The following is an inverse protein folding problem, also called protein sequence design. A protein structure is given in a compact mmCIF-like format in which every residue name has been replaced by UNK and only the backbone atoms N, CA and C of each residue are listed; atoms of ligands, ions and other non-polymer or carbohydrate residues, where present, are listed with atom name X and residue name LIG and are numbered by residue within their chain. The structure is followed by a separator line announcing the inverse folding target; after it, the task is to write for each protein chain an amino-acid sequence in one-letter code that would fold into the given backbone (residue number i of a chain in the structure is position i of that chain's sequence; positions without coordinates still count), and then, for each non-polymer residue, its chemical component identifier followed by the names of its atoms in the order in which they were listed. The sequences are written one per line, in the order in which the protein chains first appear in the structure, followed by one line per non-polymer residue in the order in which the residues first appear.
data_IF_242873903975
#
_entry.id   IF_242873903975
#
_cell.length_a   1.000
_cell.length_b   1.000
_cell.length_c   1.000
_cell.angle_alpha   90.00
_cell.angle_beta   90.00
_cell.angle_gamma   90.00
#
_symmetry.space_group_name_H-M   'P 1'
#
loop_
_entity.id
_entity.type
_entity.pdbx_description
1 polymer ?
#
# COMPACT_ATOMS: atom_id res chain seq x y z
N UNK A 1 -13.80 23.83 -0.18
CA UNK A 1 -14.31 24.12 -1.21
C UNK A 1 -16.22 23.92 -1.23
N UNK A 2 -16.77 23.82 -1.96
CA UNK A 2 -18.12 22.92 -2.13
C UNK A 2 -18.81 23.03 -3.39
N UNK A 3 -19.27 22.49 -3.70
CA UNK A 3 -19.78 22.15 -5.31
C UNK A 3 -20.43 20.85 -5.32
N UNK A 4 -22.03 21.21 -5.66
CA UNK A 4 -22.77 19.92 -5.86
C UNK A 4 -23.16 19.61 -4.12
N UNK A 5 -23.21 20.33 -2.97
CA UNK A 5 -23.36 19.97 -1.60
C UNK A 5 -22.13 19.19 -1.08
N UNK A 6 -21.02 18.95 -2.33
CA UNK A 6 -19.58 17.78 -1.45
C UNK A 6 -18.83 18.99 -1.19
N UNK A 7 -18.07 18.84 -0.06
CA UNK A 7 -17.52 19.59 0.77
C UNK A 7 -15.74 18.87 0.71
N UNK A 8 -14.87 19.83 -0.12
CA UNK A 8 -13.87 19.05 -0.06
C UNK A 8 -12.63 20.66 0.44
N UNK A 9 -11.53 19.77 0.53
CA UNK A 9 -10.08 20.56 0.79
C UNK A 9 -9.34 21.10 -0.27
N UNK A 10 -8.65 21.90 -0.31
CA UNK A 10 -7.46 22.36 -0.90
C UNK A 10 -6.48 22.84 -0.25
N UNK A 11 -5.15 22.53 -0.85
CA UNK A 11 -4.14 23.04 -0.32
C UNK A 11 -3.45 24.37 -0.90
N UNK A 12 -3.17 25.36 0.07
CA UNK A 12 -2.22 26.18 -1.17
C UNK A 12 -0.67 25.66 -1.64
N UNK A 13 -0.23 26.06 -2.88
CA UNK A 13 0.63 25.77 -3.92
C UNK A 13 1.73 26.86 -3.31
N UNK A 14 2.49 27.01 -2.19
CA UNK A 14 3.02 27.66 -2.10
C UNK A 14 4.54 28.15 -3.02
N UNK A 15 4.61 29.33 -3.36
CA UNK A 15 5.68 29.43 -4.53
C UNK A 15 7.29 29.26 -3.46
N UNK A 16 8.23 28.78 -4.74
CA UNK A 16 9.52 27.84 -4.11
C UNK A 16 10.66 29.03 -3.24
N UNK A 17 10.30 30.36 -2.97
CA UNK A 17 11.09 30.62 -2.32
C UNK A 17 10.66 31.01 -0.78
N UNK A 18 9.02 30.20 -0.67
CA UNK A 18 8.84 30.25 0.86
C UNK A 18 8.59 28.62 1.21
N UNK A 19 9.41 28.03 0.40
CA UNK A 19 9.33 27.18 1.38
C UNK A 19 10.83 26.21 1.40
N UNK A 20 10.84 25.34 2.20
CA UNK A 20 12.62 24.92 2.52
C UNK A 20 12.36 23.47 1.18
N UNK A 21 13.86 22.96 1.35
CA UNK A 21 13.98 21.99 0.43
C UNK A 21 13.36 20.71 0.27
N UNK A 22 11.78 20.12 0.99
CA UNK A 22 10.91 19.64 1.45
C UNK A 22 9.54 19.85 0.06
N UNK A 23 9.55 21.62 0.05
CA UNK A 23 8.39 22.03 -0.70
C UNK A 23 7.18 22.68 0.87
N UNK A 24 7.57 22.54 1.85
CA UNK A 24 7.16 22.80 3.03
C UNK A 24 7.13 24.33 3.10
N UNK A 25 5.77 25.33 3.17
CA UNK A 25 5.84 26.40 3.45
C UNK A 25 6.45 27.03 4.96
N UNK A 26 7.52 28.13 4.76
CA UNK A 26 8.40 28.32 5.98
C UNK A 26 8.06 29.66 6.53
N UNK A 27 7.49 30.54 5.58
CA UNK A 27 6.89 31.59 5.47
C UNK A 27 5.77 32.05 5.92
N UNK A 28 5.73 32.29 7.33
CA UNK A 28 3.89 32.62 8.06
C UNK A 28 3.42 34.34 7.20
N UNK A 29 4.51 35.20 7.50
CA UNK A 29 3.80 36.39 6.56
C UNK A 29 3.31 35.26 5.02
N UNK A 30 3.79 35.27 4.21
CA UNK A 30 3.24 34.80 3.48
C UNK A 30 2.01 34.16 3.29
N UNK A 31 1.62 33.34 4.13
CA UNK A 31 0.25 32.10 4.14
C UNK A 31 -0.31 33.08 4.94
N UNK A 32 -0.43 33.32 5.95
CA UNK A 32 -1.20 35.10 6.30
C UNK A 32 -2.19 35.80 5.13
N UNK A 33 -0.66 35.92 4.52
CA UNK A 33 -1.53 37.29 3.25
C UNK A 33 -2.39 36.36 2.51
N UNK A 34 -2.32 35.48 2.08
CA UNK A 34 -2.85 34.21 1.52
C UNK A 34 -4.15 33.97 1.53
N UNK A 35 -4.08 33.61 3.26
CA UNK A 35 -5.49 33.66 3.52
C UNK A 35 -5.91 34.58 3.85
N UNK A 36 -5.43 36.14 3.96
CA UNK A 36 -6.33 37.54 3.89
C UNK A 36 -7.42 37.61 2.52
N UNK A 37 -6.27 37.40 1.28
CA UNK A 37 -6.77 37.38 -0.05
C UNK A 37 -7.80 36.25 -0.06
N UNK A 38 -7.69 35.12 0.81
CA UNK A 38 -9.03 34.24 0.05
C UNK A 38 -10.35 34.37 1.43
N UNK A 39 -10.00 34.85 2.09
CA UNK A 39 -11.05 35.93 3.02
C UNK A 39 -11.86 36.79 2.48
N UNK A 40 -11.54 36.93 1.23
CA UNK A 40 -12.12 38.36 0.22
C UNK A 40 -12.96 37.35 -0.84
N UNK A 41 -12.92 36.13 -0.85
CA UNK A 41 -13.91 35.41 -2.11
C UNK A 41 -14.81 34.49 -1.60
N UNK A 42 -15.83 34.63 -2.49
CA UNK A 42 -16.36 33.73 -2.59
C UNK A 42 -16.89 32.46 -3.67
N UNK A 43 -15.59 32.55 -4.18
CA UNK A 43 -16.14 31.51 -5.10
C UNK A 43 -14.16 30.99 -5.13
N UNK A 44 -14.02 29.40 -5.92
CA UNK A 44 -12.71 29.41 -6.50
C UNK A 44 -12.97 28.87 -7.80
N UNK A 45 -12.12 29.42 -8.71
CA UNK A 45 -12.33 28.73 -10.21
C UNK A 45 -11.37 27.30 -10.30
N UNK A 46 -11.58 26.51 -10.77
CA UNK A 46 -11.09 25.29 -11.32
C UNK A 46 -9.90 25.91 -12.77
N UNK A 47 -8.49 26.19 -12.07
CA UNK A 47 -7.78 25.92 -13.83
C UNK A 47 -7.75 24.19 -14.48
N UNK A 48 -7.39 23.83 -13.90
CA UNK A 48 -7.45 22.22 -14.35
C UNK A 48 -7.76 21.24 -13.51
N UNK A 49 -8.30 19.89 -14.51
CA UNK A 49 -8.59 18.78 -13.53
C UNK A 49 -8.11 17.95 -14.42
N UNK A 50 -7.47 17.13 -13.68
CA UNK A 50 -6.87 15.72 -14.39
C UNK A 50 -7.25 15.13 -13.52
N UNK A 51 -8.21 13.32 -14.30
CA UNK A 51 -8.09 12.15 -13.83
C UNK A 51 -7.47 11.16 -14.98
N UNK A 52 -6.79 10.23 -13.88
CA UNK A 52 -6.17 9.13 -14.32
C UNK A 52 -6.45 7.88 -13.70
N UNK A 53 -6.53 6.75 -14.35
CA UNK A 53 -6.83 5.52 -13.83
C UNK A 53 -5.22 5.23 -13.03
N UNK A 54 -5.08 4.80 -11.51
CA UNK A 54 -4.08 3.82 -11.24
C UNK A 54 -4.17 2.85 -10.86
N UNK A 55 -3.21 1.85 -11.23
CA UNK A 55 -3.14 0.35 -11.31
C UNK A 55 -2.20 0.14 -9.87
N UNK A 56 -2.48 -0.32 -8.76
CA UNK A 56 -1.40 -1.10 -7.82
C UNK A 56 -1.78 -2.84 -7.92
N UNK A 57 -0.36 -2.98 -8.64
CA UNK A 57 -0.51 -4.61 -8.40
C UNK A 57 -0.05 -5.27 -7.17
N UNK A 58 -0.36 -6.25 -6.85
CA UNK A 58 -0.23 -7.22 -5.97
C UNK A 58 1.00 -6.75 -5.28
N UNK A 59 1.13 -7.28 -3.57
CA UNK A 59 2.45 -7.53 -3.42
C UNK A 59 3.39 -8.55 -4.00
N UNK A 60 4.45 -8.80 -4.08
CA UNK A 60 5.30 -9.69 -4.44
C UNK A 60 4.63 -11.25 -3.20
N UNK A 61 5.20 -12.24 -3.26
CA UNK A 61 5.63 -13.19 -2.72
C UNK A 61 6.38 -12.88 -1.89
N UNK A 62 6.68 -13.42 -0.68
CA UNK A 62 7.88 -13.69 0.16
C UNK A 62 9.47 -14.04 -0.56
N UNK A 63 10.38 -12.93 -0.13
CA UNK A 63 11.98 -13.45 0.57
C UNK A 63 11.54 -13.87 1.75
N UNK A 64 12.77 -14.51 2.64
CA UNK A 64 13.11 -14.36 4.01
C UNK A 64 12.83 -12.92 4.18
N UNK A 65 13.75 -12.58 4.09
CA UNK A 65 13.71 -10.83 4.87
C UNK A 65 12.57 -9.97 4.91
N UNK A 66 11.76 -9.98 3.96
CA UNK A 66 10.39 -8.95 3.40
C UNK A 66 8.90 -10.02 4.49
N UNK A 67 9.44 -11.77 4.79
CA UNK A 67 8.64 -12.16 5.58
C UNK A 67 9.06 -11.97 7.07
N UNK A 68 10.18 -11.66 7.43
CA UNK A 68 10.54 -11.02 8.82
C UNK A 68 10.22 -9.59 9.14
N UNK A 69 10.31 -8.54 8.24
CA UNK A 69 9.76 -6.63 8.12
C UNK A 69 8.06 -7.17 8.32
N UNK A 70 7.42 -8.50 7.45
CA UNK A 70 6.56 -8.26 7.98
C UNK A 70 5.97 -8.79 8.78
N UNK A 71 6.41 -9.75 9.53
CA UNK A 71 6.28 -10.14 10.82
C UNK A 71 6.59 -9.88 12.24
N UNK A 72 7.67 -8.75 11.47
CA UNK A 72 8.07 -7.71 13.21
C UNK A 72 6.97 -6.64 13.05
N UNK A 73 6.42 -6.38 11.78
CA UNK A 73 5.49 -4.81 11.98
C UNK A 73 4.21 -5.49 12.60
N UNK A 74 3.86 -6.84 11.89
CA UNK A 74 2.39 -7.44 11.92
C UNK A 74 2.19 -7.91 13.42
N UNK A 75 3.17 -8.46 13.83
CA UNK A 75 3.28 -9.59 15.16
C UNK A 75 4.13 -9.20 16.28
N UNK A 76 5.18 -8.18 16.09
CA UNK A 76 6.31 -7.72 16.94
C UNK A 76 7.60 -9.16 16.97
N UNK A 77 7.61 -10.18 15.94
CA UNK A 77 8.41 -10.95 15.73
C UNK A 77 9.65 -10.54 15.71
N UNK A 78 10.67 -11.04 16.18
CA UNK A 78 11.96 -11.37 16.09
C UNK A 78 12.63 -12.30 14.82
N UNK A 79 13.72 -11.72 13.89
CA UNK A 79 13.93 -12.26 12.56
C UNK A 79 14.67 -13.68 12.76
N UNK A 80 15.40 -13.96 13.70
CA UNK A 80 15.32 -15.51 14.17
C UNK A 80 14.37 -16.41 14.61
N UNK A 81 13.14 -15.84 15.39
CA UNK A 81 11.80 -16.57 15.68
C UNK A 81 11.19 -16.46 14.05
N UNK A 82 11.20 -15.37 13.38
CA UNK A 82 10.76 -16.07 12.45
C UNK A 82 11.37 -17.06 11.43
N UNK A 83 12.80 -17.19 11.42
CA UNK A 83 13.45 -17.52 10.44
C UNK A 83 13.56 -19.53 10.88
N UNK A 84 13.37 -19.34 12.29
CA UNK A 84 13.23 -20.88 12.77
C UNK A 84 11.45 -20.98 12.63
N UNK A 85 10.50 -20.46 12.77
CA UNK A 85 9.05 -20.62 11.91
C UNK A 85 8.77 -21.25 10.41
N UNK A 86 9.90 -20.08 10.04
CA UNK A 86 9.90 -20.37 8.20
C UNK A 86 10.56 -21.75 8.23
N UNK A 87 11.35 -22.52 8.76
CA UNK A 87 12.05 -23.75 8.69
C UNK A 87 11.26 -24.50 9.56
N UNK A 88 10.44 -24.47 10.18
CA UNK A 88 9.41 -25.41 10.43
C UNK A 88 8.74 -25.59 9.82
N UNK A 89 7.91 -24.71 9.05
CA UNK A 89 6.96 -24.71 8.35
C UNK A 89 7.72 -25.26 6.72
N UNK A 90 8.62 -25.66 6.61
CA UNK A 90 9.03 -26.01 5.25
C UNK A 90 9.71 -27.56 5.49
N UNK A 91 10.44 -27.90 6.89
CA UNK A 91 10.96 -29.22 6.97
C UNK A 91 9.94 -30.13 7.94
N UNK A 92 9.75 -29.48 8.58
CA UNK A 92 8.72 -29.94 9.78
C UNK A 92 7.02 -30.67 9.21
N UNK A 93 6.92 -29.79 8.94
CA UNK A 93 4.90 -29.16 8.29
C UNK A 93 5.16 -29.68 6.55
N UNK A 94 6.10 -29.30 5.98
CA UNK A 94 6.11 -29.31 4.50
C UNK A 94 5.16 -28.54 3.90
N UNK A 95 4.51 -27.64 4.82
CA UNK A 95 3.55 -26.15 4.13
C UNK A 95 4.12 -24.92 3.34
N UNK A 96 5.39 -25.34 3.13
CA UNK A 96 5.97 -23.65 2.61
C UNK A 96 7.23 -24.58 1.95
N UNK A 97 7.22 -23.73 1.07
CA UNK A 97 8.73 -23.53 -0.03
C UNK A 97 10.15 -23.30 0.90
N UNK A 98 11.15 -23.32 0.14
CA UNK A 98 12.72 -22.87 1.19
C UNK A 98 12.76 -21.61 0.92
N UNK A 99 12.27 -21.51 2.75
CA UNK A 99 12.55 -19.57 3.19
C UNK A 99 13.78 -19.31 3.25
N UNK A 100 15.08 -20.07 2.98
CA UNK A 100 16.20 -18.88 2.95
C UNK A 100 16.34 -18.58 1.86
N UNK A 101 15.28 -17.96 1.40
CA UNK A 101 15.29 -17.24 -0.26
C UNK A 101 15.55 -15.49 -0.32
N UNK A 102 16.25 -14.81 -0.85
CA UNK A 102 15.91 -13.52 -1.13
C UNK A 102 15.59 -13.13 -2.54
N UNK A 103 14.49 -13.59 -2.90
CA UNK A 103 14.04 -13.91 -4.17
C UNK A 103 12.23 -13.52 -3.67
N UNK A 104 11.47 -12.38 -4.30
CA UNK A 104 10.00 -12.41 -4.14
C UNK A 104 8.80 -12.96 -5.46
N UNK A 105 9.96 -13.40 -6.68
CA UNK A 105 9.34 -14.18 -7.91
C UNK A 105 9.67 -15.48 -7.66
N UNK A 106 8.46 -16.00 -8.90
CA UNK A 106 8.49 -17.36 -9.02
C UNK A 106 8.72 -17.72 -10.86
N UNK A 107 9.15 -18.49 -11.13
CA UNK A 107 9.79 -19.13 -11.76
C UNK A 107 7.69 -19.41 -12.95
N UNK A 108 8.44 -18.61 -14.19
CA UNK A 108 6.96 -19.21 -15.06
C UNK A 108 6.19 -20.46 -15.20
N UNK A 109 7.40 -21.29 -15.12
CA UNK A 109 6.97 -22.95 -15.38
C UNK A 109 6.34 -22.86 -14.26
N UNK A 110 5.78 -21.99 -12.95
CA UNK A 110 5.37 -23.12 -11.79
C UNK A 110 4.27 -22.36 -11.60
N UNK A 111 3.49 -21.54 -12.70
CA UNK A 111 2.33 -21.16 -12.59
C UNK A 111 1.30 -22.33 -13.31
N UNK A 112 2.01 -22.82 -14.02
CA UNK A 112 1.25 -24.69 -14.28
C UNK A 112 0.86 -25.09 -13.46
N UNK A 113 1.23 -25.28 -12.06
CA UNK A 113 1.49 -26.16 -10.93
C UNK A 113 0.46 -25.43 -9.70
N UNK A 114 -0.23 -24.07 -10.34
CA UNK A 114 -0.84 -22.81 -9.25
C UNK A 114 -1.96 -23.94 -8.89
N UNK A 115 -3.06 -24.17 -9.86
CA UNK A 115 -4.09 -25.08 -9.43
C UNK A 115 -4.06 -26.04 -8.20
N UNK A 116 -3.34 -27.22 -8.63
CA UNK A 116 -2.33 -27.62 -7.50
C UNK A 116 -2.05 -27.45 -6.21
N UNK A 117 -1.55 -26.18 -5.95
CA UNK A 117 -1.27 -25.51 -4.73
C UNK A 117 -2.26 -24.87 -4.35
N UNK A 118 -3.01 -24.39 -5.03
CA UNK A 118 -4.78 -23.98 -4.79
C UNK A 118 -5.37 -24.94 -4.09
N UNK A 119 -5.86 -26.20 -4.75
CA UNK A 119 -5.71 -27.47 -3.88
C UNK A 119 -5.68 -27.99 -2.48
N UNK A 120 -4.43 -27.52 -2.49
CA UNK A 120 -3.53 -28.26 -1.37
C UNK A 120 -3.69 -27.30 -0.66
N UNK A 121 -3.97 -25.47 -0.37
CA UNK A 121 -4.21 -24.85 0.44
C UNK A 121 -6.04 -25.33 1.26
N UNK A 122 -6.66 -25.70 -0.14
CA UNK A 122 -8.24 -25.30 0.15
C UNK A 122 -8.38 -27.18 1.18
N UNK A 123 -7.47 -27.91 1.09
CA UNK A 123 -7.99 -29.14 1.70
C UNK A 123 -7.40 -29.13 2.95
N UNK A 124 -5.83 -28.27 3.13
CA UNK A 124 -5.11 -28.02 4.18
C UNK A 124 -6.14 -26.99 5.22
N UNK A 125 -7.21 -26.38 5.06
CA UNK A 125 -7.74 -25.26 5.31
C UNK A 125 -9.16 -25.08 4.79
N UNK A 126 -10.17 -25.87 5.32
CA UNK A 126 -11.19 -25.81 4.24
C UNK A 126 -11.92 -24.31 4.83
N UNK A 127 -11.75 -23.41 5.85
CA UNK A 127 -12.34 -22.26 5.75
C UNK A 127 -11.62 -21.14 5.23
N UNK A 128 -10.61 -21.44 4.21
CA UNK A 128 -10.72 -20.77 3.10
C UNK A 128 -11.52 -20.68 1.43
N UNK A 129 -11.92 -21.36 1.46
CA UNK A 129 -12.68 -22.10 0.74
C UNK A 129 -13.50 -20.86 0.04
N UNK A 130 -14.51 -20.35 0.29
CA UNK A 130 -15.02 -19.01 0.23
C UNK A 130 -14.24 -18.13 -0.57
N UNK A 131 -13.00 -17.85 -0.38
CA UNK A 131 -11.73 -16.89 -0.74
C UNK A 131 -11.40 -17.51 -1.78
N UNK A 132 -11.08 -18.97 -1.91
CA UNK A 132 -10.36 -19.71 -3.02
C UNK A 132 -11.54 -19.09 -4.23
N UNK A 133 -12.92 -19.06 -4.18
CA UNK A 133 -13.90 -19.74 -5.13
C UNK A 133 -13.69 -18.03 -5.37
N UNK A 134 -13.60 -17.10 -5.25
CA UNK A 134 -12.98 -15.63 -6.06
C UNK A 134 -11.96 -15.49 -6.77
N UNK A 135 -10.92 -16.52 -6.60
CA UNK A 135 -9.64 -16.48 -7.59
C UNK A 135 -9.65 -16.63 -8.95
N UNK A 136 -9.29 -15.87 -9.39
CA UNK A 136 -9.18 -16.10 -11.32
C UNK A 136 -7.41 -17.20 -11.35
N UNK A 137 -7.74 -18.15 -11.00
CA UNK A 137 -6.63 -19.18 -10.97
C UNK A 137 -5.71 -19.20 -12.59
N UNK A 138 -6.30 -18.08 -13.45
CA UNK A 138 -5.71 -18.32 -14.80
C UNK A 138 -4.69 -17.33 -14.85
N UNK A 139 -4.98 -16.28 -13.67
CA UNK A 139 -4.04 -14.92 -13.94
C UNK A 139 -2.95 -15.10 -13.45
N UNK A 140 -1.96 -14.56 -14.16
CA UNK A 140 -0.52 -14.23 -14.14
C UNK A 140 -0.27 -12.94 -13.69
N UNK A 141 0.55 -12.62 -12.64
CA UNK A 141 0.95 -11.93 -11.98
C UNK A 141 2.10 -11.58 -11.70
N UNK A 142 2.65 -10.34 -11.65
CA UNK A 142 4.56 -9.82 -12.13
C UNK A 142 4.87 -10.95 -11.45
N UNK A 143 4.79 -11.38 -10.67
CA UNK A 143 5.53 -12.64 -9.98
C UNK A 143 6.05 -13.46 -10.88
N UNK A 144 5.37 -14.09 -11.57
CA UNK A 144 5.80 -15.29 -13.00
C UNK A 144 6.85 -14.71 -13.71
N UNK A 145 8.35 -14.66 -13.45
CA UNK A 145 9.42 -13.85 -13.86
C UNK A 145 10.55 -14.69 -14.00
N UNK A 146 11.03 -15.82 -14.74
CA UNK A 146 12.38 -16.08 -14.93
C UNK A 146 13.71 -15.29 -14.73
N UNK A 147 13.14 -13.82 -15.41
CA UNK A 147 14.68 -12.90 -15.36
C UNK A 147 14.61 -12.31 -13.95
N UNK A 148 13.77 -12.34 -12.60
CA UNK A 148 13.88 -11.57 -11.53
C UNK A 148 14.07 -13.15 -10.82
N UNK A 149 14.75 -14.33 -11.27
CA UNK A 149 15.01 -15.39 -10.05
C UNK A 149 16.23 -15.33 -9.97
N UNK A 150 16.66 -15.64 -8.72
CA UNK A 150 18.05 -15.43 -7.63
C UNK A 150 18.91 -17.32 -7.87
N UNK A 151 19.20 -17.56 -7.13
CA UNK A 151 19.16 -18.85 -6.74
C UNK A 151 18.46 -20.21 -6.21
N UNK A 152 16.94 -18.78 -5.52
CA UNK A 152 16.18 -19.30 -5.14
C UNK A 152 14.83 -18.76 -5.83
N UNK A 153 13.54 -19.08 -5.49
CA UNK A 153 12.56 -18.54 -5.77
C UNK A 153 11.52 -18.13 -4.46
N UNK A 154 10.81 -17.47 -4.18
CA UNK A 154 9.83 -16.93 -3.17
C UNK A 154 9.49 -18.29 -2.68
N UNK A 155 9.02 -17.77 -1.45
CA UNK A 155 8.52 -18.64 -0.12
C UNK A 155 6.95 -18.93 -0.47
N UNK A 156 6.10 -19.68 -0.89
CA UNK A 156 4.83 -19.70 -1.16
C UNK A 156 4.29 -21.35 -0.53
N UNK A 157 2.88 -21.43 -0.01
CA UNK A 157 2.69 -22.60 -0.26
C UNK A 157 2.88 -23.86 -1.25
N UNK A 158 2.70 -24.73 -0.25
CA UNK A 158 2.86 -25.93 -1.60
C UNK A 158 2.05 -26.88 -1.77
N UNK A 159 2.21 -27.50 -2.77
CA UNK A 159 0.97 -28.66 -3.37
C UNK A 159 0.93 -29.88 -2.42
N UNK A 160 1.25 -30.00 -1.19
CA UNK A 160 1.44 -31.01 0.33
C UNK A 160 0.11 -30.39 1.11
N UNK A 161 -0.63 -31.54 0.74
CA UNK A 161 -1.53 -31.58 2.29
C UNK A 161 -1.27 -31.90 3.13
N UNK A 162 -1.18 -31.13 4.35
CA UNK A 162 -0.69 -31.19 5.53
C UNK A 162 -1.78 -30.74 6.82
N UNK A 163 -1.81 -30.93 8.16
CA UNK A 163 -2.66 -30.96 8.87
C UNK A 163 -2.15 -29.61 9.96
N UNK A 164 -3.26 -28.85 9.86
CA UNK A 164 -3.56 -27.32 9.91
C UNK A 164 -2.87 -27.14 11.51
N UNK A 165 -3.77 -28.07 12.08
CA UNK A 165 -3.52 -27.88 13.55
C UNK A 165 -2.85 -28.54 14.36
N UNK A 166 -1.76 -28.87 13.39
CA UNK A 166 -0.36 -29.13 13.92
C UNK A 166 0.79 -28.09 14.48
N UNK A 167 -0.09 -26.76 13.85
CA UNK A 167 0.95 -25.37 13.92
C UNK A 167 0.70 -24.96 15.14
N UNK A 168 1.97 -24.29 15.74
CA UNK A 168 1.32 -23.67 16.73
C UNK A 168 0.81 -22.11 16.46
N UNK A 169 0.20 -20.79 17.81
CA UNK A 169 -0.18 -19.86 17.31
C UNK A 169 0.90 -18.95 16.22
N UNK A 170 1.88 -19.16 16.28
CA UNK A 170 2.88 -18.58 15.38
C UNK A 170 3.18 -18.76 14.47
N UNK A 171 3.40 -19.62 14.20
CA UNK A 171 3.15 -21.25 12.93
C UNK A 171 2.35 -20.52 11.93
N UNK A 172 1.39 -20.49 12.75
CA UNK A 172 -0.20 -20.40 12.12
C UNK A 172 -0.24 -19.20 11.36
N UNK A 173 0.18 -17.82 12.53
CA UNK A 173 0.41 -16.47 11.86
C UNK A 173 0.99 -16.62 10.44
N UNK A 174 2.31 -16.82 10.71
CA UNK A 174 3.24 -16.86 9.71
C UNK A 174 2.99 -17.20 8.13
N UNK A 175 2.35 -18.93 8.67
CA UNK A 175 1.84 -19.67 7.33
C UNK A 175 0.30 -18.66 6.68
N UNK A 176 -0.34 -18.65 7.45
CA UNK A 176 -1.51 -17.39 6.83
C UNK A 176 -0.85 -15.78 5.81
N UNK A 177 0.19 -15.72 6.68
CA UNK A 177 0.84 -14.13 5.64
C UNK A 177 0.95 -14.83 4.55
N UNK A 178 1.81 -16.27 4.47
CA UNK A 178 2.79 -16.47 3.31
C UNK A 178 1.26 -16.81 2.13
N UNK A 179 0.72 -17.47 2.29
CA UNK A 179 -0.81 -17.64 1.81
C UNK A 179 -1.17 -16.48 1.59
N UNK A 180 -1.55 -15.61 1.94
CA UNK A 180 -2.84 -14.31 1.90
C UNK A 180 -2.04 -14.04 0.68
N UNK A 181 -0.31 -13.84 1.20
CA UNK A 181 0.49 -12.95 -0.36
C UNK A 181 0.08 -13.97 -1.68
N UNK A 182 0.31 -15.36 -1.73
CA UNK A 182 0.08 -16.07 -2.56
C UNK A 182 -1.33 -15.71 -3.38
N UNK A 183 -2.60 -16.04 -2.44
CA UNK A 183 -3.66 -16.20 -3.30
C UNK A 183 -4.22 -14.76 -3.91
N UNK A 184 -3.24 -13.21 -3.62
CA UNK A 184 -3.31 -12.28 -3.98
C UNK A 184 -3.19 -12.10 -5.53
N UNK A 185 -1.88 -13.06 -5.66
CA UNK A 185 -1.68 -13.04 -6.95
C UNK A 185 -2.65 -13.81 -8.20
N UNK A 186 -3.92 -14.02 -7.43
CA UNK A 186 -4.72 -14.91 -8.48
C UNK A 186 -5.81 -13.59 -8.56
N UNK A 187 -5.96 -12.40 -7.96
CA UNK A 187 -7.15 -11.26 -7.52
C UNK A 187 -6.59 -10.48 -9.15
N UNK A 188 -7.61 -9.41 -9.12
CA UNK A 188 -7.33 -8.14 -9.72
C UNK A 188 -6.51 -7.53 -9.74
N UNK A 189 -5.80 -6.57 -10.06
CA UNK A 189 -5.05 -5.40 -9.16
C UNK A 189 -6.19 -4.35 -8.90
N UNK A 190 -5.47 -3.49 -7.58
CA UNK A 190 -6.20 -2.66 -7.12
C UNK A 190 -6.32 -1.34 -8.28
N UNK A 191 -7.54 -1.05 -8.76
CA UNK A 191 -7.57 0.20 -9.66
C UNK A 191 -8.57 1.30 -8.63
N UNK A 192 -7.82 2.20 -9.45
CA UNK A 192 -8.19 3.85 -8.75
C UNK A 192 -8.87 4.61 -9.54
N UNK A 193 -9.58 5.43 -9.79
CA UNK A 193 -9.63 6.79 -10.72
C UNK A 193 -8.94 7.80 -10.04
N UNK A 194 -7.84 8.69 -9.66
CA UNK A 194 -7.16 9.53 -9.03
C UNK A 194 -7.35 11.31 -9.64
N UNK A 195 -8.18 11.72 -9.47
CA UNK A 195 -8.58 13.54 -9.79
C UNK A 195 -7.46 13.81 -8.85
N UNK A 196 -6.52 15.17 -9.55
CA UNK A 196 -6.29 16.48 -9.47
C UNK A 196 -6.19 17.34 -10.15
N UNK A 197 -6.82 18.18 -9.36
CA UNK A 197 -7.54 19.58 -9.51
C UNK A 197 -6.46 20.88 -8.75
N UNK A 198 -6.22 21.71 -9.79
CA UNK A 198 -5.89 22.78 -9.42
C UNK A 198 -7.21 23.93 -9.22
N UNK A 199 -6.83 24.58 -8.28
CA UNK A 199 -7.74 26.22 -8.30
C UNK A 199 -7.05 27.10 -8.13
N UNK A 200 -7.95 28.55 -8.98
CA UNK A 200 -7.12 29.93 -8.25
C UNK A 200 -8.26 30.19 -7.40
N UNK A 201 -8.06 31.31 -6.23
CA UNK A 201 -8.70 31.79 -5.42
C UNK A 201 -8.09 33.46 -4.75
N UNK A 202 -8.29 34.12 -5.02
CA UNK A 202 -7.61 35.57 -4.90
C UNK A 202 -6.23 35.62 -5.84
N UNK A 203 -5.99 34.82 -6.56
CA UNK A 203 -5.15 35.17 -7.60
C UNK A 203 -3.94 33.96 -6.72
N UNK A 204 -4.05 33.07 -6.19
CA UNK A 204 -3.19 32.04 -5.64
C UNK A 204 -3.48 30.53 -6.27
N UNK A 205 -2.88 30.17 -6.47
CA UNK A 205 -2.40 28.68 -6.64
C UNK A 205 -3.04 27.94 -5.48
N UNK A 206 -3.96 26.75 -5.60
CA UNK A 206 -4.10 25.59 -4.96
C UNK A 206 -4.53 24.55 -5.35
N UNK A 207 -4.08 22.99 -4.67
CA UNK A 207 -4.67 21.65 -5.29
C UNK A 207 -5.27 20.98 -4.24
N UNK A 208 -5.83 20.03 -5.13
CA UNK A 208 -6.92 18.97 -4.58
C UNK A 208 -6.57 17.69 -5.22
N UNK A 209 -6.53 16.79 -4.37
CA UNK A 209 -6.22 15.37 -4.73
C UNK A 209 -7.47 14.59 -4.32
N UNK A 210 -8.10 13.99 -5.12
CA UNK A 210 -8.78 12.82 -5.00
C UNK A 210 -9.14 11.06 -5.39
N UNK A 211 -9.31 10.74 -4.71
CA UNK A 211 -8.75 8.96 -5.47
C UNK A 211 -10.71 8.48 -4.64
N UNK A 212 -11.12 7.69 -5.96
CA UNK A 212 -12.10 6.50 -5.84
C UNK A 212 -11.86 5.30 -6.45
N UNK A 213 -11.83 4.84 -5.40
CA UNK A 213 -11.31 2.82 -5.81
C UNK A 213 -12.48 2.36 -6.93
N UNK A 214 -11.98 1.90 -7.89
CA UNK A 214 -13.16 1.23 -8.61
C UNK A 214 -12.84 -0.46 -8.92
N UNK A 215 -11.51 -0.94 -8.37
CA UNK A 215 -11.74 -2.32 -8.30
C UNK A 215 -10.93 -2.57 -6.96
N UNK A 216 -11.30 -3.18 -5.65
CA UNK A 216 -10.50 -3.32 -4.80
C UNK A 216 -9.55 -4.19 -4.86
N UNK A 217 -9.81 -5.47 -5.95
CA UNK A 217 -8.74 -6.31 -6.73
C UNK A 217 -8.21 -7.02 -4.99
N UNK A 218 -6.85 -7.57 -5.23
CA UNK A 218 -5.95 -7.97 -4.13
C UNK A 218 -6.06 -7.65 -2.75
N UNK A 219 -6.93 -6.47 -2.64
CA UNK A 219 -6.67 -5.68 -1.39
C UNK A 219 -7.56 -5.73 -0.64
N UNK A 220 -8.58 -6.82 -1.11
CA UNK A 220 -9.50 -7.51 -0.29
C UNK A 220 -9.25 -8.67 0.28
N UNK A 221 -7.81 -8.66 0.33
CA UNK A 221 -7.08 -10.01 1.12
C UNK A 221 -6.26 -9.39 2.39
N UNK A 222 -6.12 -7.96 2.16
CA UNK A 222 -5.93 -6.95 3.12
C UNK A 222 -6.54 -5.80 3.70
N UNK A 223 -7.56 -6.23 4.50
CA UNK A 223 -8.54 -5.14 5.32
C UNK A 223 -7.35 -4.32 6.20
N UNK A 224 -7.77 -3.03 6.45
CA UNK A 224 -7.00 -2.27 6.91
C UNK A 224 -6.84 -2.87 8.76
N UNK A 225 -5.73 -3.07 9.35
CA UNK A 225 -5.68 -3.24 10.08
C UNK A 225 -5.76 -2.23 11.61
N UNK A 226 -6.84 -2.52 12.45
CA UNK A 226 -6.95 -1.17 13.34
C UNK A 226 -5.58 -0.48 14.24
N UNK A 227 -4.64 -0.33 13.62
CA UNK A 227 -3.51 -0.33 13.75
C UNK A 227 -3.06 1.39 13.23
N UNK A 228 -3.77 2.53 13.87
CA UNK A 228 -3.48 3.76 14.01
C UNK A 228 -1.46 4.27 13.16
N UNK A 229 -0.92 3.46 12.31
CA UNK A 229 0.71 3.93 12.23
C UNK A 229 0.94 3.72 11.07
N UNK A 230 -0.05 3.40 10.00
CA UNK A 230 0.73 3.28 8.62
C UNK A 230 0.18 3.87 7.56
N UNK A 231 -0.91 5.08 8.20
CA UNK A 231 -0.86 5.97 7.00
C UNK A 231 -0.31 7.24 7.57
N UNK A 232 1.03 7.94 7.01
CA UNK A 232 0.83 8.99 6.58
C UNK A 232 0.33 9.88 7.14
N UNK A 233 -0.34 10.49 7.99
CA UNK A 233 -1.39 12.06 8.24
C UNK A 233 -0.65 13.23 7.58
N UNK A 234 0.19 12.73 6.94
CA UNK A 234 0.25 14.49 6.01
C UNK A 234 -0.12 13.96 4.74
N UNK A 235 -0.96 13.11 4.07
CA UNK A 235 -1.48 13.09 2.71
C UNK A 235 -2.85 12.91 2.82
N UNK A 236 -3.10 13.86 3.07
CA UNK A 236 -5.19 14.36 3.18
C UNK A 236 -5.42 13.43 1.80
N UNK A 237 -5.03 12.40 1.40
CA UNK A 237 -5.14 11.31 0.49
C UNK A 237 -6.22 10.26 0.79
N UNK A 238 -6.11 9.66 2.30
CA UNK A 238 -7.11 8.72 2.22
C UNK A 238 -8.44 9.26 3.02
N UNK A 239 -9.28 9.67 1.66
CA UNK A 239 -10.29 9.70 2.15
C UNK A 239 -11.35 11.10 1.40
N UNK A 240 -10.38 11.62 0.62
CA UNK A 240 -11.18 13.05 0.09
C UNK A 240 -11.65 12.70 -1.44
N UNK A 241 -12.87 12.37 -1.83
CA UNK A 241 -13.84 12.26 -2.65
C UNK A 241 -13.99 13.91 -3.32
N UNK A 242 -13.26 13.84 -4.73
CA UNK A 242 -14.01 15.10 -5.36
C UNK A 242 -14.90 15.40 -6.09
N UNK A 243 -15.82 16.03 -6.07
CA UNK A 243 -17.20 15.75 -7.22
C UNK A 243 -16.48 16.05 -8.41
N UNK A 244 -17.50 15.69 -9.35
CA UNK A 244 -17.03 15.94 -10.97
C UNK A 244 -16.54 17.56 -11.13
N UNK A 245 -15.16 17.36 -11.63
CA UNK A 245 -14.95 19.38 -11.94
C UNK A 245 -14.67 19.54 -12.97
N UNK A 246 -15.16 20.79 -13.88
CA UNK A 246 -15.16 20.92 -15.18
C UNK A 246 -14.06 22.80 -15.15
N UNK A 247 -12.78 22.49 -15.65
CA UNK A 247 -12.09 23.50 -16.04
C UNK A 247 -12.97 24.89 -16.72
N UNK A 248 -12.62 25.97 -15.85
CA UNK A 248 -13.25 26.72 -15.84
C UNK A 248 -14.64 27.02 -15.10
N UNK A 249 -14.79 26.17 -14.16
CA UNK A 249 -15.97 26.66 -13.53
C UNK A 249 -15.81 26.81 -12.06
N UNK A 250 -17.08 27.43 -11.54
CA UNK A 250 -16.56 27.95 -10.11
C UNK A 250 -17.13 26.69 -8.66
N UNK A 251 -16.02 26.89 -7.49
CA UNK A 251 -16.44 26.13 -6.78
C UNK A 251 -16.90 26.90 -5.57
N UNK A 252 -18.15 26.87 -5.03
CA UNK A 252 -18.40 28.03 -3.79
C UNK A 252 -16.89 27.88 -2.41
N UNK A 253 -16.11 28.95 -1.97
CA UNK A 253 -15.41 29.04 -0.99
C UNK A 253 -16.51 29.08 0.59
N UNK A 254 -16.38 28.08 0.89
CA UNK A 254 -16.90 28.16 2.34
C UNK A 254 -16.43 28.24 3.53
N UNK A 255 -15.17 28.59 3.33
CA UNK A 255 -13.95 28.77 4.57
C UNK A 255 -12.11 29.03 3.96
N UNK A 256 -11.74 29.16 4.55
CA UNK A 256 -9.68 29.08 4.23
C UNK A 256 -9.60 29.25 6.09
N UNK A 257 -8.62 28.34 6.08
CA UNK A 257 -7.90 28.66 7.59
C UNK A 257 -6.21 28.20 7.10
N UNK A 258 -5.23 28.62 8.21
CA UNK A 258 -4.31 28.48 7.85
C UNK A 258 -3.93 27.13 8.88
N UNK A 259 -3.05 26.29 8.76
CA UNK A 259 -2.84 25.17 9.82
C UNK A 259 -1.29 25.14 10.19
N UNK A 260 -0.89 25.16 11.18
CA UNK A 260 0.32 25.37 11.67
C UNK A 260 1.15 23.82 12.41
N UNK A 261 1.88 23.16 11.47
CA UNK A 261 2.90 22.24 11.70
C UNK A 261 3.80 21.82 12.34
N UNK A 262 4.29 20.91 12.57
CA UNK A 262 5.79 20.75 13.32
C UNK A 262 6.51 19.55 12.34
N UNK A 263 7.70 19.31 11.93
CA UNK A 263 8.34 18.65 11.90
C UNK A 263 8.59 17.11 13.05
N UNK A 264 8.42 16.21 12.82
CA UNK A 264 8.38 15.01 13.65
C UNK A 264 10.03 14.65 13.51
N UNK A 265 10.70 14.52 14.50
CA UNK A 265 11.90 13.51 14.47
C UNK A 265 12.01 12.08 13.81
N UNK A 266 13.03 11.33 13.06
CA UNK A 266 13.00 10.22 12.61
C UNK A 266 12.14 8.96 13.32
N UNK A 267 11.87 8.38 13.32
CA UNK A 267 10.77 7.17 14.25
C UNK A 267 12.35 6.45 14.66
N UNK A 268 12.75 6.32 16.00
CA UNK A 268 14.07 4.81 16.10
C UNK A 268 13.99 3.81 14.86
N UNK A 269 14.43 3.03 15.06
CA UNK A 269 14.66 1.24 14.30
C UNK A 269 13.92 0.98 14.58
N UNK A 270 12.92 -0.39 15.13
CA UNK A 270 12.42 -1.08 14.80
C UNK A 270 13.23 -2.54 13.98
N UNK A 271 13.06 -3.36 14.72
CA UNK A 271 13.57 -4.94 14.12
C UNK A 271 13.59 -5.09 12.89
N UNK A 272 11.94 -4.96 11.87
CA UNK A 272 11.61 -4.75 11.01
C UNK A 272 12.52 -3.62 9.66
N UNK A 273 12.66 -2.54 10.80
CA UNK A 273 13.13 -1.69 9.64
C UNK A 273 14.13 -1.57 10.02
N UNK A 274 14.86 -2.30 10.72
CA UNK A 274 16.85 -2.64 10.57
C UNK A 274 16.99 -3.36 9.79
N UNK A 275 16.61 -4.71 9.62
CA UNK A 275 16.61 -5.61 8.42
C UNK A 275 16.49 -4.84 6.78
N UNK A 276 15.30 -4.08 6.71
CA UNK A 276 14.96 -3.28 5.42
C UNK A 276 16.78 -2.16 5.52
N UNK A 277 17.11 -1.52 6.31
CA UNK A 277 17.61 -0.43 6.19
C UNK A 277 19.55 -1.99 6.00
N UNK A 278 19.46 -2.53 6.31
CA UNK A 278 20.56 -3.85 5.94
C UNK A 278 20.69 -4.24 4.92
N UNK A 279 19.32 -4.57 4.33
CA UNK A 279 19.09 -4.68 2.80
C UNK A 279 19.52 -3.98 2.11
N UNK A 280 18.96 -2.70 2.09
CA UNK A 280 19.31 -1.97 0.88
C UNK A 280 20.61 -1.05 1.27
N UNK A 281 21.62 -1.35 2.65
CA UNK A 281 23.10 -1.15 2.27
C UNK A 281 23.77 -1.47 1.51
N UNK A 282 23.24 -3.18 1.41
CA UNK A 282 24.37 -3.69 0.44
C UNK A 282 23.80 -3.71 -1.26
N UNK A 283 23.06 -2.92 -1.44
CA UNK A 283 22.26 -2.56 -2.63
C UNK A 283 23.25 -1.57 -3.12
N UNK A 284 24.05 -0.28 -2.27
CA UNK A 284 24.67 0.95 -2.66
C UNK A 284 25.91 0.87 -3.24
N UNK A 285 25.72 0.45 -4.54
CA UNK A 285 26.32 1.72 -5.89
C UNK A 285 25.89 1.47 -6.86
#
# INVERSE_FOLDING_TARGET
LEKEGLRFRSNWVAAEQYCDDEGRCVNVQAAGAVLGLCRQQSSAVVQDVVQKREKTPPPLCFSLGTLQEACSRKFGMGAQTVLDIAQSLYETHKATTYPRTDCGYLPASMHEESSEVLEAVGRSDPSVLPQLAELESGRVSRIWNDKKITAHHAIIPTRQVFDLSSLNGDELKVYQLIRQHYLAQFLPEQEADVTEATFVIGGQLFRSRGRVNVIIGWKQLFPPENHADEEKPDSDESGNILPPLIKGELCALDGAEQKELKTVPPRPFTEGSLITAMKNASSGV
#
